data_IF_766950125834
#
_entry.id   IF_766950125834
#
_cell.length_a   1.000
_cell.length_b   1.000
_cell.length_c   1.000
_cell.angle_alpha   90.00
_cell.angle_beta   90.00
_cell.angle_gamma   90.00
#
_symmetry.space_group_name_H-M   'P 1'
#
loop_
_entity.id
_entity.type
_entity.pdbx_description
1 polymer ?
#
# COMPACT_ATOMS: atom_id res chain seq x y z
N UNK A 1 10.33 -14.70 -1.63
CA UNK A 1 9.29 -14.70 -2.55
C UNK A 1 8.33 -13.95 -2.10
N UNK A 2 8.37 -12.22 -2.36
CA UNK A 2 6.58 -11.91 -1.52
C UNK A 2 5.85 -11.99 -1.80
N UNK A 3 5.22 -12.67 -1.37
CA UNK A 3 3.54 -12.73 -1.30
C UNK A 3 2.59 -11.63 -1.13
N UNK A 4 2.44 -10.56 -2.38
CA UNK A 4 1.32 -10.20 -1.91
C UNK A 4 0.01 -10.44 -3.02
N UNK A 5 -1.03 -10.33 -2.08
CA UNK A 5 -2.45 -10.24 -2.76
C UNK A 5 -2.54 -9.03 -4.09
N UNK A 6 -3.26 -9.39 -5.14
CA UNK A 6 -3.53 -8.60 -6.29
C UNK A 6 -3.75 -6.72 -5.82
N UNK A 7 -4.40 -6.68 -4.81
CA UNK A 7 -4.95 -5.21 -4.09
C UNK A 7 -3.84 -4.27 -3.37
N UNK A 8 -2.63 -5.33 -2.46
CA UNK A 8 -1.49 -5.15 -2.23
C UNK A 8 -0.60 -4.72 -2.83
N UNK A 9 -0.27 -5.33 -4.51
CA UNK A 9 0.48 -5.49 -5.52
C UNK A 9 -0.04 -4.22 -5.96
N UNK A 10 -1.07 -3.39 -6.24
CA UNK A 10 -2.01 -2.31 -6.93
C UNK A 10 -1.56 -1.27 -6.15
N UNK A 11 -1.54 -1.23 -4.82
CA UNK A 11 -1.21 0.04 -3.63
C UNK A 11 0.05 0.21 -3.83
N UNK A 12 1.27 -0.88 -3.57
CA UNK A 12 2.23 -0.76 -3.74
C UNK A 12 2.71 0.00 -5.20
N UNK A 13 2.49 -0.16 -6.14
CA UNK A 13 2.59 -0.01 -7.39
C UNK A 13 2.50 1.48 -7.63
N UNK A 14 1.02 1.91 -7.21
CA UNK A 14 0.57 3.59 -6.95
C UNK A 14 1.64 3.95 -5.83
N UNK A 15 1.97 3.95 -4.97
CA UNK A 15 2.60 4.19 -4.42
C UNK A 15 4.00 5.10 -4.87
N UNK A 16 4.68 3.83 -5.60
CA UNK A 16 5.83 3.74 -6.24
C UNK A 16 6.03 4.49 -7.43
N UNK A 17 4.58 4.72 -8.03
CA UNK A 17 4.41 6.15 -9.13
C UNK A 17 4.39 7.02 -8.88
N UNK A 18 4.07 7.29 -7.67
CA UNK A 18 4.25 8.69 -6.70
C UNK A 18 4.80 9.01 -5.49
N UNK A 19 6.45 8.64 -5.97
CA UNK A 19 7.18 8.22 -4.57
C UNK A 19 7.31 10.17 -4.37
N UNK A 20 7.48 10.13 -3.04
CA UNK A 20 8.02 11.68 -2.46
C UNK A 20 6.60 12.27 -2.69
N UNK A 21 5.11 12.12 -2.89
CA UNK A 21 4.13 12.94 -2.85
C UNK A 21 3.09 12.26 -1.52
N UNK A 22 2.46 13.11 -1.04
CA UNK A 22 1.85 13.19 0.35
C UNK A 22 0.17 12.69 -0.35
N UNK A 23 0.35 11.14 0.02
CA UNK A 23 -1.60 11.23 -1.13
C UNK A 23 -2.47 10.88 0.55
N UNK A 24 -3.55 11.31 -0.11
CA UNK A 24 -4.68 11.14 0.88
C UNK A 24 -5.32 9.40 0.69
N UNK A 25 -6.47 9.92 2.16
CA UNK A 25 -6.98 8.22 1.74
C UNK A 25 -7.72 7.70 0.74
N UNK A 26 -8.47 9.21 0.55
CA UNK A 26 -9.36 9.31 -0.86
C UNK A 26 -8.75 8.47 -1.68
N UNK A 27 -7.56 9.16 -2.16
CA UNK A 27 -6.91 9.18 -3.67
C UNK A 27 -6.61 7.41 -3.53
N UNK A 28 -5.90 7.40 -2.12
CA UNK A 28 -5.30 5.84 -2.18
C UNK A 28 -6.62 4.77 -2.74
N UNK A 29 -7.53 5.28 -2.18
CA UNK A 29 -8.87 4.05 -1.75
C UNK A 29 -9.36 4.24 -3.61
N UNK A 30 -9.85 5.41 -4.25
CA UNK A 30 -10.10 5.38 -5.60
C UNK A 30 -9.50 5.07 -6.36
N UNK A 31 -7.75 5.08 -6.34
CA UNK A 31 -6.64 4.32 -7.26
C UNK A 31 -6.86 2.97 -7.12
N UNK A 32 -6.94 2.37 -6.06
CA UNK A 32 -7.05 1.09 -6.13
C UNK A 32 -8.32 0.06 -5.64
N UNK A 33 -9.39 0.71 -5.27
CA UNK A 33 -10.48 -0.25 -5.40
C UNK A 33 -11.85 1.27 -6.11
N UNK A 34 -11.58 1.81 -6.72
CA UNK A 34 -12.61 2.78 -7.93
C UNK A 34 -13.20 3.70 -6.85
N UNK A 35 -13.82 4.29 -7.43
CA UNK A 35 -14.73 5.48 -7.31
C UNK A 35 -16.30 4.82 -7.10
N UNK A 36 -16.25 4.06 -7.37
CA UNK A 36 -17.46 3.27 -6.82
C UNK A 36 -17.64 2.24 -5.07
N UNK A 37 -16.16 2.70 -4.88
CA UNK A 37 -16.10 1.75 -3.79
C UNK A 37 -17.18 2.82 -2.39
N UNK A 38 -17.99 1.82 -2.07
CA UNK A 38 -19.09 2.45 -0.81
C UNK A 38 -18.29 2.20 0.42
N UNK A 39 -17.02 1.80 0.56
CA UNK A 39 -16.64 1.16 2.19
C UNK A 39 -15.75 2.10 2.51
N UNK A 40 -15.57 2.22 3.77
CA UNK A 40 -14.83 2.91 4.71
C UNK A 40 -13.11 3.50 4.19
N UNK A 41 -12.59 4.49 3.77
CA UNK A 41 -11.55 4.78 3.78
C UNK A 41 -10.15 4.14 4.81
N UNK A 42 -10.83 3.76 5.75
CA UNK A 42 -9.85 2.77 6.72
C UNK A 42 -9.23 1.94 6.75
N UNK A 43 -9.83 1.16 5.05
CA UNK A 43 -9.45 -0.32 4.60
C UNK A 43 -7.85 -0.01 4.22
N UNK A 44 -7.87 1.36 4.18
CA UNK A 44 -6.32 1.53 2.81
C UNK A 44 -4.80 1.78 3.97
N UNK A 45 -5.50 2.18 5.23
CA UNK A 45 -4.52 1.76 6.90
C UNK A 45 -4.25 0.68 6.51
N UNK A 46 -5.40 -0.39 7.03
CA UNK A 46 -4.65 -1.89 7.41
C UNK A 46 -4.21 -2.48 5.88
N UNK A 47 -4.26 -2.44 4.63
CA UNK A 47 -3.63 -2.37 3.43
C UNK A 47 -2.30 -1.82 3.49
N UNK A 48 -1.65 -0.96 3.84
CA UNK A 48 -0.25 0.28 4.04
C UNK A 48 0.36 -0.90 5.10
N UNK A 49 -0.60 -1.14 6.69
CA UNK A 49 0.47 -1.50 7.39
C UNK A 49 0.92 -3.42 7.33
N UNK A 50 -0.44 -4.27 6.57
CA UNK A 50 -0.21 -5.32 5.71
C UNK A 50 0.96 -5.14 5.07
N UNK A 51 1.17 -4.10 4.49
CA UNK A 51 2.62 -3.55 2.68
C UNK A 51 3.92 -3.37 3.36
N UNK A 52 3.73 -2.32 4.94
CA UNK A 52 4.78 -2.22 5.70
C UNK A 52 5.39 -3.86 6.37
N UNK A 53 4.22 -4.38 6.93
CA UNK A 53 5.04 -5.97 7.95
C UNK A 53 5.44 -6.58 6.71
N UNK A 54 4.95 -6.51 5.68
CA UNK A 54 5.54 -7.55 4.33
C UNK A 54 6.93 -7.00 4.06
N UNK A 55 6.96 -5.60 4.39
CA UNK A 55 8.22 -5.26 3.92
C UNK A 55 9.55 -4.84 5.25
N UNK A 56 9.03 -4.72 6.00
CA UNK A 56 9.51 -3.89 7.07
C UNK A 56 10.30 -5.45 7.97
N UNK A 57 9.52 -6.39 8.02
CA UNK A 57 9.92 -8.26 8.18
C UNK A 57 10.78 -8.65 8.04
N UNK A 58 11.38 -8.26 6.95
CA UNK A 58 12.28 -8.68 6.18
C UNK A 58 13.70 -7.78 6.76
N UNK A 59 14.60 -8.50 7.49
CA UNK A 59 15.52 -7.56 8.22
C UNK A 59 16.78 -6.89 7.29
N UNK A 60 16.01 -5.43 7.34
CA UNK A 60 16.92 -5.45 5.95
C UNK A 60 18.32 -5.53 6.82
N UNK A 61 19.26 -6.87 6.52
CA UNK A 61 20.65 -6.87 6.71
C UNK A 61 21.54 -5.47 6.72
N UNK A 62 21.90 -5.00 7.88
CA UNK A 62 22.44 -3.40 7.85
C UNK A 62 24.20 -4.23 7.78
N UNK A 63 23.99 -4.20 6.84
CA UNK A 63 25.73 -4.12 6.07
C UNK A 63 26.32 -3.14 6.26
N UNK A 64 26.97 -3.13 7.58
CA UNK A 64 27.85 -2.50 8.30
C UNK A 64 29.13 -2.67 7.99
#
# INVERSE_FOLDING_TARGET
>A
MLELTPREYDLLVHLLNHQQQVLTRDQLLTAVWGFDYFGDTNVVDVYIRYLRKKKIDYPFEKNS
#
